data_IF_541105423028
#
_entry.id   IF_541105423028
#
_cell.length_a   1.000
_cell.length_b   1.000
_cell.length_c   1.000
_cell.angle_alpha   90.00
_cell.angle_beta   90.00
_cell.angle_gamma   90.00
#
_symmetry.space_group_name_H-M   'P 1'
#
loop_
_entity.id
_entity.type
_entity.pdbx_description
1 polymer ?
#
# COMPACT_ATOMS: atom_id res chain seq x y z
N UNK A 1 3.95 -8.52 -4.18
CA UNK A 1 4.74 -7.76 -2.71
C UNK A 1 3.85 -6.89 -2.69
N UNK A 2 4.09 -5.65 -1.26
CA UNK A 2 3.43 -4.75 -0.51
C UNK A 2 3.63 -3.36 -1.97
N UNK A 3 2.79 -2.65 -2.42
CA UNK A 3 2.45 -1.46 -3.33
C UNK A 3 3.51 -0.48 -2.76
N UNK A 4 3.79 -0.69 -0.98
CA UNK A 4 4.73 0.52 -0.93
C UNK A 4 6.07 0.04 -0.59
N UNK A 5 6.53 -1.53 -0.68
CA UNK A 5 7.69 -1.74 -0.88
C UNK A 5 8.48 -1.39 -2.68
N UNK A 6 7.05 -1.73 -3.38
CA UNK A 6 7.52 -1.37 -5.04
C UNK A 6 8.11 0.50 -5.21
N UNK A 7 7.10 0.81 -4.27
CA UNK A 7 7.28 2.28 -4.74
C UNK A 7 8.93 2.42 -3.62
N UNK A 8 9.35 2.27 -2.77
CA UNK A 8 10.62 2.41 -2.55
C UNK A 8 11.41 1.73 -2.97
N UNK A 9 11.24 0.50 -3.96
CA UNK A 9 12.24 0.28 -4.93
C UNK A 9 12.76 0.86 -6.38
N UNK A 10 11.22 1.56 -6.78
CA UNK A 10 11.00 2.77 -7.64
C UNK A 10 12.04 3.92 -7.07
N UNK A 11 11.16 4.29 -6.15
CA UNK A 11 12.18 5.83 -5.90
C UNK A 11 14.21 5.49 -5.80
N UNK A 12 14.52 4.12 -4.82
CA UNK A 12 15.97 4.01 -4.77
C UNK A 12 16.58 3.87 -6.47
N UNK A 13 15.63 3.40 -7.29
CA UNK A 13 16.72 2.95 -8.91
C UNK A 13 16.19 4.05 -9.66
N UNK A 14 15.28 4.75 -9.12
CA UNK A 14 15.26 5.75 -10.30
C UNK A 14 16.39 7.10 -9.60
N UNK A 15 16.76 6.62 -7.59
CA UNK A 15 17.95 7.74 -7.38
C UNK A 15 19.32 7.82 -7.41
N UNK A 16 19.27 6.50 -8.12
CA UNK A 16 20.50 5.55 -8.64
C UNK A 16 21.04 6.05 -9.79
N UNK A 17 20.33 6.76 -10.60
CA UNK A 17 20.46 7.40 -12.12
C UNK A 17 21.30 8.58 -11.91
N UNK A 18 20.82 9.42 -10.57
CA UNK A 18 21.57 10.60 -10.41
C UNK A 18 20.60 11.40 -11.06
N UNK A 19 19.95 10.92 -11.94
CA UNK A 19 19.03 12.12 -12.60
C UNK A 19 17.58 13.05 -11.82
N UNK A 20 17.48 12.21 -10.62
CA UNK A 20 15.98 12.40 -9.72
C UNK A 20 16.25 12.10 -8.04
N UNK A 21 16.29 13.39 -7.76
CA UNK A 21 16.23 13.55 -6.65
C UNK A 21 15.37 12.70 -5.37
N UNK A 22 15.21 11.92 -4.87
CA UNK A 22 13.82 11.91 -3.52
C UNK A 22 12.65 12.39 -3.85
N UNK A 23 12.86 14.01 -3.87
CA UNK A 23 12.30 14.53 -3.44
C UNK A 23 11.28 14.95 -4.52
N UNK A 24 12.23 15.03 -5.87
CA UNK A 24 11.25 15.25 -7.26
C UNK A 24 10.41 14.06 -7.17
N UNK A 25 11.02 12.78 -7.15
CA UNK A 25 10.15 11.28 -7.67
C UNK A 25 8.88 11.44 -6.60
N UNK A 26 9.04 11.90 -5.34
CA UNK A 26 7.67 11.73 -4.21
C UNK A 26 7.26 12.65 -4.55
N UNK A 27 7.55 14.06 -5.36
CA UNK A 27 6.56 15.03 -5.63
C UNK A 27 5.73 14.55 -6.85
N UNK A 28 6.31 13.61 -7.84
CA UNK A 28 5.88 13.04 -8.88
C UNK A 28 4.62 11.91 -8.79
N UNK A 29 4.94 11.10 -7.94
CA UNK A 29 4.03 10.32 -7.19
C UNK A 29 2.88 10.37 -6.31
N UNK A 30 2.81 12.21 -5.76
CA UNK A 30 2.23 12.38 -5.11
C UNK A 30 2.26 11.79 -3.23
N UNK A 31 3.49 11.53 -2.85
CA UNK A 31 3.35 10.93 -1.79
C UNK A 31 4.36 12.33 -0.94
N UNK A 32 4.00 12.50 0.69
CA UNK A 32 4.92 12.97 1.15
C UNK A 32 6.20 12.26 1.74
N UNK A 33 7.10 13.65 2.06
CA UNK A 33 7.96 12.80 2.83
C UNK A 33 8.02 12.09 3.89
N UNK A 34 7.17 12.14 4.83
CA UNK A 34 7.31 11.76 6.14
C UNK A 34 6.42 10.39 6.14
N UNK A 35 5.62 9.96 5.03
CA UNK A 35 4.87 8.93 4.85
C UNK A 35 5.72 8.08 3.90
N UNK A 36 6.68 8.15 3.12
CA UNK A 36 7.98 7.36 2.47
C UNK A 36 9.00 7.37 3.26
N UNK A 37 9.27 7.91 4.52
CA UNK A 37 10.77 7.39 5.34
C UNK A 37 10.05 7.04 6.18
N UNK A 38 8.91 6.87 6.88
CA UNK A 38 7.78 5.69 7.68
C UNK A 38 7.71 4.21 6.67
N UNK A 39 7.67 4.12 5.61
CA UNK A 39 7.46 3.38 4.53
C UNK A 39 9.05 2.69 4.46
N UNK A 40 10.22 3.58 4.72
CA UNK A 40 10.99 2.78 4.59
C UNK A 40 11.66 2.03 5.31
N UNK A 41 11.40 2.44 6.66
CA UNK A 41 11.52 1.52 8.10
C UNK A 41 10.77 0.20 7.86
N UNK A 42 9.77 0.57 7.37
CA UNK A 42 8.93 -0.95 7.05
C UNK A 42 9.07 -2.00 6.27
N UNK A 43 10.02 -1.29 5.14
CA UNK A 43 10.04 -2.46 3.72
C UNK A 43 10.35 -3.81 3.81
N UNK A 44 10.06 -4.77 3.67
CA UNK A 44 9.60 -5.90 3.75
C UNK A 44 9.62 -6.88 4.80
N UNK A 45 8.79 -5.72 5.79
CA UNK A 45 7.60 -6.24 6.87
C UNK A 45 5.99 -6.35 6.05
N UNK A 46 5.93 -7.52 6.13
CA UNK A 46 3.90 -7.59 5.65
C UNK A 46 3.27 -6.81 6.56
N UNK A 47 2.36 -6.21 6.26
CA UNK A 47 1.56 -4.89 6.27
C UNK A 47 0.40 -5.97 7.20
N UNK A 48 0.60 -5.95 8.44
CA UNK A 48 -0.20 -6.54 9.29
C UNK A 48 -1.55 -6.06 9.36
N UNK A 49 -1.81 -4.60 9.32
CA UNK A 49 -3.37 -3.86 9.00
C UNK A 49 -4.40 -4.04 7.94
N UNK A 50 -3.80 -4.91 7.47
CA UNK A 50 -4.51 -5.71 6.20
C UNK A 50 -5.43 -6.77 7.20
N UNK A 51 -6.49 -6.38 7.94
CA UNK A 51 -7.34 -7.28 8.84
C UNK A 51 -7.58 -8.72 8.02
N UNK A 52 -7.45 -9.85 8.40
CA UNK A 52 -7.98 -11.05 6.87
C UNK A 52 -9.20 -10.20 6.44
N UNK A 53 -9.02 -10.42 5.19
CA UNK A 53 -10.35 -10.18 4.24
C UNK A 53 -11.18 -11.28 4.39
N UNK A 54 -12.33 -10.77 5.58
CA UNK A 54 -13.27 -11.91 5.75
C UNK A 54 -13.48 -13.23 5.31
N UNK A 55 -13.16 -14.20 5.88
CA UNK A 55 -13.54 -15.67 5.31
C UNK A 55 -14.84 -15.36 4.68
N UNK A 56 -14.99 -16.50 3.59
CA UNK A 56 -16.29 -16.28 2.80
C UNK A 56 -17.51 -16.91 3.44
N UNK A 57 -17.14 -17.30 4.99
CA UNK A 57 -18.43 -17.79 5.57
C UNK A 57 -18.86 -16.75 7.12
N UNK A 58 -18.43 -15.25 6.54
CA UNK A 58 -19.40 -14.63 8.02
C UNK A 58 -20.57 -14.26 7.33
N UNK A 59 -21.02 -14.06 6.10
CA UNK A 59 -22.64 -14.10 5.74
C UNK A 59 -22.98 -15.54 5.17
N UNK A 60 -24.24 -15.39 5.71
CA UNK A 60 -24.97 -16.75 5.01
C UNK A 60 -25.66 -15.90 3.74
N UNK A 61 -26.30 -16.84 2.65
CA UNK A 61 -27.25 -16.51 1.88
C UNK A 61 -28.39 -15.98 1.72
N UNK A 62 -28.80 -16.18 3.08
CA UNK A 62 -29.71 -15.43 3.21
C UNK A 62 -30.00 -14.07 4.22
N UNK A 63 -28.62 -13.68 4.61
CA UNK A 63 -28.22 -12.31 4.97
C UNK A 63 -28.09 -11.69 3.98
N UNK A 64 -27.41 -12.08 3.25
CA UNK A 64 -27.10 -11.04 1.78
C UNK A 64 -28.47 -10.72 1.44
N UNK A 65 -29.50 -11.65 1.26
CA UNK A 65 -30.25 -11.86 0.52
C UNK A 65 -31.30 -10.90 1.41
N UNK A 66 -31.22 -10.63 2.63
CA UNK A 66 -32.36 -9.40 3.92
C UNK A 66 -31.37 -8.21 3.32
N UNK A 67 -29.99 -8.01 3.09
CA UNK A 67 -29.55 -6.58 2.97
C UNK A 67 -30.02 -5.85 1.13
N UNK A 68 -30.14 -6.76 0.40
CA UNK A 68 -30.61 -6.42 -1.08
C UNK A 68 -32.14 -6.67 -1.52
N UNK A 69 -33.12 -6.95 -0.69
CA UNK A 69 -34.58 -6.72 -0.34
C UNK A 69 -34.91 -5.70 0.33
N UNK A 70 -33.58 -4.59 1.05
CA UNK A 70 -34.38 -3.52 2.11
C UNK A 70 -33.66 -2.15 1.55
#
# INVERSE_FOLDING_TARGET
MDTRDEIIKLTERLTKTEIFTVKAVLKLIGISRNKYYKWQGRTGRPNHHNANVPKKNWTLPEEKQAVISY
#
